data_IF_767121080121
#
_entry.id   IF_767121080121
#
_cell.length_a   1.000
_cell.length_b   1.000
_cell.length_c   1.000
_cell.angle_alpha   90.00
_cell.angle_beta   90.00
_cell.angle_gamma   90.00
#
_symmetry.space_group_name_H-M   'P 1'
#
loop_
_entity.id
_entity.type
_entity.pdbx_description
1 polymer ?
#
# COMPACT_ATOMS: atom_id res chain seq x y z
N UNK A 1 -20.91 -14.56 -12.03
CA UNK A 1 -21.80 -13.75 -12.20
C UNK A 1 -21.80 -13.29 -13.46
N UNK A 2 -22.61 -12.56 -14.00
CA UNK A 2 -22.36 -11.86 -15.38
C UNK A 2 -21.56 -10.79 -15.29
N UNK A 3 -20.20 -10.65 -15.67
CA UNK A 3 -19.29 -9.30 -15.87
C UNK A 3 -19.57 -8.17 -15.77
N UNK A 4 -20.75 -7.96 -16.26
CA UNK A 4 -21.17 -6.32 -16.33
C UNK A 4 -21.91 -5.96 -14.86
N UNK A 5 -22.77 -7.31 -14.51
CA UNK A 5 -23.40 -7.00 -13.42
C UNK A 5 -22.37 -6.58 -12.28
N UNK A 6 -21.50 -7.38 -12.08
CA UNK A 6 -20.26 -7.39 -10.97
C UNK A 6 -19.69 -6.80 -10.87
N UNK A 7 -18.55 -5.74 -12.45
CA UNK A 7 -18.65 -4.73 -12.47
C UNK A 7 -19.41 -3.12 -12.01
N UNK A 8 -20.30 -3.29 -12.36
CA UNK A 8 -21.60 -2.06 -11.99
C UNK A 8 -21.81 -2.55 -10.15
N UNK A 9 -21.80 -3.47 -9.69
CA UNK A 9 -22.17 -3.54 -7.81
C UNK A 9 -20.45 -2.81 -7.45
N UNK A 10 -19.20 -3.61 -8.05
CA UNK A 10 -18.36 -2.86 -7.48
C UNK A 10 -18.20 -1.51 -7.69
N UNK A 11 -18.67 -0.79 -8.75
CA UNK A 11 -18.59 1.04 -9.27
C UNK A 11 -19.63 1.60 -8.33
N UNK A 12 -20.93 0.95 -7.86
CA UNK A 12 -21.49 0.96 -6.87
C UNK A 12 -20.88 1.29 -5.76
N UNK A 13 -20.11 0.55 -5.14
CA UNK A 13 -19.66 0.50 -4.10
C UNK A 13 -18.48 1.52 -3.77
N UNK A 14 -17.75 1.88 -4.68
CA UNK A 14 -17.45 3.20 -5.09
C UNK A 14 -17.59 4.47 -4.74
N UNK A 15 -18.84 4.22 -5.74
CA UNK A 15 -19.83 5.84 -5.35
C UNK A 15 -20.00 5.86 -4.03
N UNK A 16 -20.71 4.85 -3.63
CA UNK A 16 -20.84 5.17 -2.12
C UNK A 16 -19.85 5.45 -1.55
N UNK A 17 -18.77 4.57 -1.31
CA UNK A 17 -17.51 5.16 -0.49
C UNK A 17 -16.77 5.98 -0.82
N UNK A 18 -16.46 6.96 -1.87
CA UNK A 18 -16.59 8.77 -1.81
C UNK A 18 -17.36 9.03 -1.68
N UNK A 19 -18.55 8.96 -1.48
CA UNK A 19 -19.52 9.88 -1.30
C UNK A 19 -19.10 10.11 -0.01
N UNK A 20 -19.15 9.25 0.97
CA UNK A 20 -19.31 9.05 2.77
C UNK A 20 -17.86 9.34 3.08
N UNK A 21 -16.49 9.57 2.26
CA UNK A 21 -15.62 10.03 2.46
C UNK A 21 -15.52 11.57 2.07
N UNK A 22 -16.45 11.94 1.25
CA UNK A 22 -16.43 13.48 0.97
C UNK A 22 -17.40 13.86 1.57
N UNK A 23 -18.60 13.35 2.17
CA UNK A 23 -19.49 13.51 3.20
C UNK A 23 -19.00 14.06 4.57
N UNK A 24 -18.09 12.95 5.06
CA UNK A 24 -17.29 13.64 6.15
C UNK A 24 -15.99 14.21 6.46
N UNK A 25 -15.93 15.01 5.04
CA UNK A 25 -14.82 15.83 4.91
C UNK A 25 -13.48 14.35 5.14
N UNK A 26 -13.38 13.41 4.32
CA UNK A 26 -12.09 12.14 4.78
C UNK A 26 -12.52 12.23 6.36
N UNK A 27 -13.05 12.25 7.09
CA UNK A 27 -13.00 11.64 8.62
C UNK A 27 -12.93 10.43 8.55
N UNK A 28 -13.55 9.61 7.48
CA UNK A 28 -13.77 8.04 7.19
C UNK A 28 -13.40 7.84 5.59
N UNK A 29 -12.19 7.08 5.60
CA UNK A 29 -11.28 7.17 4.57
C UNK A 29 -12.43 5.73 3.60
N UNK A 30 -12.27 6.57 1.90
CA UNK A 30 -12.97 5.89 1.32
C UNK A 30 -12.87 4.04 1.38
N UNK A 31 -11.74 3.62 1.32
CA UNK A 31 -10.87 2.88 1.95
C UNK A 31 -11.37 1.37 3.22
N UNK A 32 -11.66 2.38 4.10
CA UNK A 32 -12.46 2.22 5.56
C UNK A 32 -14.37 1.49 5.39
N UNK A 33 -14.89 2.70 4.44
CA UNK A 33 -15.80 2.48 3.84
C UNK A 33 -15.95 1.35 3.07
N UNK A 34 -15.28 1.30 1.83
CA UNK A 34 -15.41 0.19 1.41
C UNK A 34 -15.00 -1.25 1.70
N UNK A 35 -13.83 -1.47 2.72
CA UNK A 35 -13.87 -2.41 3.18
C UNK A 35 -14.67 -3.31 4.11
N UNK A 36 -15.80 -2.21 5.11
CA UNK A 36 -16.74 -2.72 5.89
C UNK A 36 -18.00 -3.23 4.60
N UNK A 37 -18.04 -2.60 3.96
CA UNK A 37 -19.29 -3.06 2.66
C UNK A 37 -18.87 -4.25 1.90
N UNK A 38 -17.82 -5.11 1.31
CA UNK A 38 -17.41 -6.11 1.10
C UNK A 38 -17.50 -6.96 2.19
N UNK A 39 -16.43 -6.55 3.68
CA UNK A 39 -16.72 -7.37 4.98
C UNK A 39 -18.54 -8.00 4.92
N UNK A 40 -18.83 -6.97 5.00
CA UNK A 40 -20.56 -7.22 5.40
C UNK A 40 -21.28 -8.45 4.35
N UNK A 41 -21.08 -7.50 2.99
CA UNK A 41 -21.76 -8.25 1.68
C UNK A 41 -20.84 -9.42 1.49
N UNK A 42 -19.63 -10.23 1.67
CA UNK A 42 -18.96 -11.18 1.80
C UNK A 42 -19.75 -12.10 3.16
N UNK A 43 -19.03 -12.04 4.19
CA UNK A 43 -19.83 -12.47 5.27
C UNK A 43 -21.36 -12.72 5.19
N UNK A 44 -22.21 -12.25 5.21
CA UNK A 44 -23.27 -12.27 5.08
C UNK A 44 -24.45 -12.75 3.81
N UNK A 45 -23.50 -13.27 3.01
CA UNK A 45 -23.40 -14.06 1.68
C UNK A 45 -24.68 -13.25 0.83
N UNK A 46 -24.44 -11.62 1.03
CA UNK A 46 -25.25 -10.63 0.23
C UNK A 46 -24.28 -10.68 -0.92
N UNK A 47 -23.12 -10.58 -1.15
CA UNK A 47 -22.33 -10.87 -1.93
C UNK A 47 -21.83 -12.37 -2.67
N UNK A 48 -21.49 -12.50 -4.03
CA UNK A 48 -20.95 -13.77 -4.08
C UNK A 48 -19.56 -13.47 -4.05
N UNK A 49 -18.67 -14.87 -3.43
CA UNK A 49 -17.14 -14.51 -3.34
C UNK A 49 -16.56 -14.91 -4.86
N UNK A 50 -17.39 -14.89 -6.30
CA UNK A 50 -16.89 -14.58 -7.19
C UNK A 50 -16.88 -12.87 -7.58
N UNK A 51 -17.42 -12.46 -7.06
CA UNK A 51 -17.99 -10.71 -7.27
C UNK A 51 -16.75 -10.32 -7.97
N UNK A 52 -15.68 -10.45 -7.04
CA UNK A 52 -14.57 -9.78 -7.50
C UNK A 52 -13.71 -10.42 -8.93
N UNK A 53 -13.84 -11.67 -9.28
CA UNK A 53 -13.34 -11.79 -10.06
C UNK A 53 -14.34 -12.43 -11.03
N UNK A 54 -15.40 -12.22 -11.27
CA UNK A 54 -16.27 -11.55 -12.06
C UNK A 54 -16.20 -10.58 -12.86
N UNK A 55 -16.31 -9.58 -11.88
CA UNK A 55 -15.71 -8.61 -12.88
C UNK A 55 -14.47 -7.72 -13.73
N UNK A 56 -13.95 -8.70 -13.72
CA UNK A 56 -12.64 -8.78 -14.30
C UNK A 56 -11.47 -7.60 -14.17
N UNK A 57 -12.35 -6.84 -13.05
CA UNK A 57 -11.33 -5.92 -12.15
C UNK A 57 -10.31 -6.14 -11.80
N UNK A 58 -10.29 -7.70 -10.91
CA UNK A 58 -9.49 -8.17 -10.22
C UNK A 58 -8.37 -8.96 -11.25
N UNK A 59 -8.68 -8.80 -12.80
CA UNK A 59 -7.54 -9.77 -13.19
C UNK A 59 -6.59 -8.60 -13.56
N UNK A 60 -7.84 -7.77 -14.08
CA UNK A 60 -6.83 -6.13 -14.94
C UNK A 60 -5.92 -5.53 -13.69
N UNK A 61 -6.43 -5.64 -11.91
CA UNK A 61 -5.49 -5.18 -11.06
C UNK A 61 -4.38 -5.83 -11.03
N UNK A 62 -4.67 -6.87 -11.06
CA UNK A 62 -3.32 -7.79 -10.69
C UNK A 62 -2.23 -8.03 -12.10
N UNK A 63 -2.71 -7.47 -13.16
CA UNK A 63 -1.89 -7.11 -14.35
C UNK A 63 -1.66 -5.70 -14.15
N UNK A 64 -1.92 -4.94 -14.37
CA UNK A 64 -1.77 -3.11 -14.22
C UNK A 64 -1.04 -2.63 -12.97
N UNK A 65 -0.92 -3.64 -11.76
CA UNK A 65 0.26 -3.27 -10.71
C UNK A 65 1.30 -2.67 -11.04
N UNK A 66 1.79 -3.50 -11.76
CA UNK A 66 3.17 -2.97 -12.10
C UNK A 66 3.09 -2.12 -12.82
N UNK A 67 2.44 -1.44 -13.57
CA UNK A 67 2.19 -0.22 -14.31
C UNK A 67 2.16 1.16 -13.13
N UNK A 68 1.58 0.62 -12.62
CA UNK A 68 1.16 1.99 -11.64
C UNK A 68 2.20 2.07 -10.46
N UNK A 69 2.97 0.78 -10.41
CA UNK A 69 4.66 1.14 -9.99
C UNK A 69 5.25 1.42 -10.23
N UNK A 70 5.47 1.31 -11.61
CA UNK A 70 6.58 2.29 -12.61
C UNK A 70 6.30 3.45 -12.41
N UNK A 71 4.69 4.00 -12.69
CA UNK A 71 4.06 5.43 -12.87
C UNK A 71 4.85 6.36 -11.47
N UNK A 72 4.73 5.26 -10.26
CA UNK A 72 4.77 6.05 -9.03
C UNK A 72 6.61 6.32 -8.95
N UNK A 73 7.59 4.96 -9.88
CA UNK A 73 9.15 5.53 -9.96
C UNK A 73 9.15 6.70 -10.62
N UNK A 74 8.09 6.92 -11.73
CA UNK A 74 8.30 8.12 -12.25
C UNK A 74 7.74 9.83 -11.29
N UNK A 75 6.89 9.62 -10.53
CA UNK A 75 6.67 10.28 -9.24
C UNK A 75 7.51 10.86 -8.55
N UNK A 76 8.85 9.82 -8.03
CA UNK A 76 9.62 10.30 -7.18
C UNK A 76 10.92 10.62 -8.06
N UNK A 77 11.85 12.07 -7.51
CA UNK A 77 12.85 12.10 -8.45
C UNK A 77 14.01 11.61 -7.25
N UNK A 78 15.29 11.42 -8.34
CA UNK A 78 16.69 10.78 -7.55
C UNK A 78 16.63 11.59 -6.54
N UNK A 79 16.55 13.05 -6.16
CA UNK A 79 17.04 13.83 -5.38
C UNK A 79 15.68 13.74 -4.20
N UNK A 80 15.16 13.73 -4.92
CA UNK A 80 13.68 13.16 -3.33
C UNK A 80 13.73 12.18 -2.50
N UNK A 81 14.24 10.56 -3.61
CA UNK A 81 14.90 9.51 -2.81
C UNK A 81 15.68 9.63 -1.96
N UNK A 82 16.86 10.43 -2.44
CA UNK A 82 17.92 10.94 -1.25
C UNK A 82 17.88 11.50 0.11
N UNK A 83 17.00 12.49 -0.43
CA UNK A 83 16.17 13.29 0.75
C UNK A 83 15.35 12.10 2.21
N UNK A 84 14.59 10.92 1.01
CA UNK A 84 13.71 10.40 2.23
C UNK A 84 14.63 9.03 2.57
N UNK A 85 15.45 9.05 2.65
CA UNK A 85 16.34 8.25 3.74
C UNK A 85 16.00 7.82 4.71
N UNK A 86 15.62 9.09 5.47
CA UNK A 86 15.09 8.73 6.70
C UNK A 86 13.88 8.24 6.64
N UNK A 87 12.68 8.43 6.26
CA UNK A 87 11.27 7.34 5.92
C UNK A 87 11.65 6.28 5.62
N UNK A 88 12.94 6.10 4.57
CA UNK A 88 13.40 4.58 4.57
C UNK A 88 13.64 3.82 5.94
N UNK A 89 14.63 4.53 6.72
CA UNK A 89 15.29 4.01 8.10
C UNK A 89 14.23 3.50 8.66
N UNK A 90 13.20 4.41 9.03
CA UNK A 90 11.88 4.34 9.75
C UNK A 90 10.70 2.91 9.37
N UNK A 91 10.90 3.23 8.27
CA UNK A 91 10.37 1.90 7.78
C UNK A 91 10.53 0.76 8.28
N UNK A 92 11.59 0.63 7.70
CA UNK A 92 12.68 -0.61 8.20
C UNK A 92 12.44 -0.54 9.90
N UNK A 93 12.61 0.29 10.55
CA UNK A 93 12.74 0.31 12.18
C UNK A 93 10.80 -0.19 12.47
N UNK A 94 10.14 0.26 11.61
CA UNK A 94 9.44 -0.48 11.87
C UNK A 94 8.73 -1.86 11.82
N UNK A 95 9.57 -2.35 10.46
CA UNK A 95 9.27 -3.52 10.13
C UNK A 95 10.05 -4.49 11.49
N UNK A 96 11.29 -4.30 12.29
CA UNK A 96 11.99 -4.54 13.16
C UNK A 96 11.14 -4.86 14.03
N UNK A 97 10.46 -4.05 14.34
CA UNK A 97 9.31 -3.48 15.69
C UNK A 97 8.56 -4.92 15.79
N UNK A 98 7.50 -4.98 14.30
CA UNK A 98 7.14 -5.98 14.13
C UNK A 98 7.49 -7.27 15.07
N UNK A 99 8.58 -7.29 14.41
CA UNK A 99 9.14 -8.81 14.67
C UNK A 99 9.92 -8.75 16.22
N UNK A 100 10.43 -8.24 16.40
CA UNK A 100 10.68 -8.15 18.13
C UNK A 100 10.08 -8.22 18.92
N UNK A 101 8.46 -7.38 18.55
CA UNK A 101 7.67 -7.65 19.88
C UNK A 101 6.61 -8.96 19.40
N UNK A 102 6.79 -9.40 18.14
CA UNK A 102 6.00 -10.95 18.22
C UNK A 102 6.75 -12.24 18.70
N UNK A 103 8.37 -11.89 18.13
CA UNK A 103 9.13 -13.24 19.02
C UNK A 103 9.12 -12.68 20.54
N UNK A 104 9.34 -11.61 21.18
CA UNK A 104 9.64 -11.63 22.59
C UNK A 104 8.62 -11.42 23.28
N UNK A 105 6.91 -10.98 22.37
CA UNK A 105 5.86 -11.08 23.59
C UNK A 105 4.85 -11.80 22.92
N UNK A 106 4.73 -12.07 21.51
CA UNK A 106 3.53 -13.05 21.05
C UNK A 106 3.92 -14.82 21.04
N UNK A 107 5.18 -14.88 21.36
CA UNK A 107 5.90 -16.26 21.40
C UNK A 107 4.80 -16.40 22.82
N UNK A 108 4.84 -16.02 23.97
CA UNK A 108 4.19 -16.29 25.16
C UNK A 108 2.13 -16.78 24.85
N UNK A 109 1.77 -16.81 23.53
CA UNK A 109 0.21 -16.43 22.93
C UNK A 109 0.30 -17.73 21.43
N UNK A 110 1.39 -17.33 21.08
CA UNK A 110 1.27 -18.04 19.74
C UNK A 110 2.03 -18.83 19.41
N UNK A 111 2.59 -19.96 18.98
CA UNK A 111 3.04 -21.11 18.53
C UNK A 111 3.72 -20.24 17.65
N UNK A 112 4.83 -21.27 17.75
CA UNK A 112 6.38 -19.92 16.70
C UNK A 112 5.54 -20.19 15.08
N UNK A 113 4.88 -20.97 14.41
CA UNK A 113 4.85 -20.61 13.24
C UNK A 113 3.47 -20.10 13.07
N UNK A 114 2.79 -19.60 13.69
CA UNK A 114 1.65 -18.64 14.05
C UNK A 114 2.37 -17.26 13.98
N UNK A 115 3.46 -17.09 14.94
CA UNK A 115 4.31 -15.85 14.88
C UNK A 115 4.64 -15.14 13.70
N UNK A 116 5.71 -16.75 13.03
CA UNK A 116 6.52 -16.15 11.68
C UNK A 116 5.44 -15.79 10.65
N UNK A 117 4.44 -16.35 10.80
CA UNK A 117 3.19 -16.25 9.70
C UNK A 117 2.48 -14.85 10.08
N UNK A 118 2.32 -14.20 11.28
CA UNK A 118 1.89 -12.82 12.02
C UNK A 118 2.87 -12.19 11.21
N UNK A 119 4.60 -12.07 11.31
CA UNK A 119 5.55 -11.05 10.76
C UNK A 119 4.97 -10.76 9.18
N UNK A 120 5.22 -12.03 8.70
CA UNK A 120 4.89 -11.54 7.53
C UNK A 120 3.85 -11.08 6.73
N UNK A 121 2.41 -11.18 7.56
CA UNK A 121 1.37 -10.66 6.83
C UNK A 121 0.93 -9.46 7.16
N UNK A 122 1.70 -9.16 8.51
CA UNK A 122 1.49 -7.48 9.58
C UNK A 122 2.29 -6.78 8.58
N UNK A 123 3.78 -7.31 8.61
CA UNK A 123 4.75 -6.20 8.15
C UNK A 123 4.64 -6.07 6.45
N UNK A 124 4.09 -7.49 5.75
CA UNK A 124 4.37 -7.27 3.92
C UNK A 124 3.05 -7.40 3.76
N UNK A 125 2.44 -7.54 2.17
CA UNK A 125 2.04 -7.21 1.10
C UNK A 125 1.52 -8.48 0.92
N UNK A 126 0.72 -8.57 -0.56
CA UNK A 126 0.35 -9.96 -0.98
C UNK A 126 1.69 -11.09 -1.19
N UNK A 127 2.75 -10.35 -1.44
CA UNK A 127 4.16 -11.71 -1.81
C UNK A 127 4.07 -12.13 -0.31
N UNK A 128 4.70 -11.48 0.66
CA UNK A 128 5.05 -11.98 2.03
C UNK A 128 3.96 -13.01 2.64
N UNK A 129 2.39 -12.37 2.19
CA UNK A 129 1.44 -13.83 2.68
C UNK A 129 1.39 -14.61 1.83
N UNK A 130 2.16 -14.57 0.47
CA UNK A 130 2.04 -15.79 0.07
C UNK A 130 3.36 -16.80 0.68
N UNK A 131 4.60 -16.17 0.29
CA UNK A 131 5.98 -17.11 0.97
C UNK A 131 5.25 -17.84 2.42
N UNK A 132 4.73 -16.65 3.40
CA UNK A 132 4.69 -17.78 4.86
C UNK A 132 3.46 -19.34 4.01
N UNK A 133 1.84 -18.48 3.43
CA UNK A 133 1.51 -19.72 2.44
C UNK A 133 1.75 -20.82 2.56
N UNK A 134 3.17 -20.90 1.40
CA UNK A 134 3.53 -21.75 0.72
C UNK A 134 3.95 -22.91 1.96
N UNK A 135 4.85 -22.33 2.18
CA UNK A 135 5.87 -23.08 2.99
C UNK A 135 5.37 -23.92 4.43
N UNK A 136 4.35 -22.92 4.71
CA UNK A 136 3.23 -23.10 6.12
C UNK A 136 2.50 -24.97 5.41
N UNK A 137 1.85 -24.33 4.07
CA UNK A 137 1.50 -25.79 2.82
C UNK A 137 2.37 -26.98 2.76
N UNK A 138 3.99 -26.48 2.35
CA UNK A 138 4.51 -27.47 2.25
C UNK A 138 5.07 -28.42 3.34
N UNK A 139 4.90 -27.82 4.91
CA UNK A 139 4.68 -28.38 6.21
C UNK A 139 3.52 -28.86 6.59
N UNK A 140 2.62 -28.86 5.96
CA UNK A 140 1.46 -29.74 6.02
C UNK A 140 0.64 -28.77 7.46
N UNK A 141 1.14 -27.45 7.39
CA UNK A 141 0.66 -26.78 8.65
C UNK A 141 -0.59 -25.70 8.05
N UNK A 142 -2.32 -26.85 7.92
CA UNK A 142 -2.82 -25.77 6.83
C UNK A 142 -3.67 -24.29 7.95
N UNK A 143 -3.70 -24.58 8.96
CA UNK A 143 -4.35 -23.54 9.41
C UNK A 143 -3.41 -22.43 9.74
N UNK A 144 -2.18 -22.67 9.97
CA UNK A 144 -0.79 -21.51 9.86
C UNK A 144 -0.93 -21.08 8.44
N UNK A 145 -1.00 -21.75 7.38
CA UNK A 145 -1.69 -21.48 6.18
C UNK A 145 -2.69 -20.27 5.54
N UNK A 146 -3.51 -20.70 6.50
CA UNK A 146 -4.71 -19.74 6.30
C UNK A 146 -4.77 -18.08 7.23
N UNK A 147 -3.83 -18.64 8.17
CA UNK A 147 -3.58 -17.01 9.25
C UNK A 147 -3.13 -15.74 8.81
N UNK A 148 -2.07 -16.06 7.81
CA UNK A 148 -1.71 -14.46 6.94
C UNK A 148 -2.36 -14.22 6.13
N UNK A 149 -3.73 -14.94 5.24
CA UNK A 149 -4.31 -14.62 4.80
C UNK A 149 -5.22 -13.67 4.89
N UNK A 150 -5.97 -14.63 6.18
CA UNK A 150 -7.23 -13.85 7.43
C UNK A 150 -6.24 -12.16 7.92
N UNK A 151 -5.20 -12.15 8.21
CA UNK A 151 -4.54 -10.97 8.63
C UNK A 151 -4.64 -10.06 7.71
N UNK A 152 -4.43 -10.42 6.10
CA UNK A 152 -4.22 -9.72 5.12
C UNK A 152 -5.55 -9.50 4.91
N UNK A 153 -6.50 -9.94 4.84
CA UNK A 153 -8.19 -9.83 4.78
C UNK A 153 -8.80 -8.43 6.23
N UNK A 154 -8.46 -8.39 7.44
CA UNK A 154 -8.96 -7.70 8.32
C UNK A 154 -7.72 -6.71 8.71
N UNK A 155 -6.17 -6.43 8.32
CA UNK A 155 -5.37 -5.50 8.61
C UNK A 155 -5.70 -3.96 8.28
N UNK A 156 -6.20 -3.69 6.34
CA UNK A 156 -6.90 -2.29 6.19
C UNK A 156 -8.22 -1.94 7.43
N UNK A 157 -9.15 -2.74 7.88
CA UNK A 157 -9.89 -2.10 8.74
C UNK A 157 -9.53 -1.74 9.86
N UNK A 158 -8.25 -2.09 10.21
CA UNK A 158 -7.27 -1.03 11.44
C UNK A 158 -6.51 -0.45 10.85
N UNK A 159 -5.81 -0.94 9.89
CA UNK A 159 -4.84 0.65 9.44
C UNK A 159 -5.20 1.73 8.60
N UNK A 160 -6.71 1.75 8.02
CA UNK A 160 -6.97 2.52 7.81
C UNK A 160 -7.53 3.90 8.32
N UNK A 161 -8.11 3.58 9.52
CA UNK A 161 -8.75 4.14 10.28
C UNK A 161 -7.64 5.22 11.48
N UNK A 162 -6.91 4.19 11.75
CA UNK A 162 -5.63 4.89 13.04
C UNK A 162 -5.06 5.53 11.88
N UNK A 163 -4.54 5.46 10.74
CA UNK A 163 -3.64 6.07 9.62
C UNK A 163 -4.24 7.11 9.53
N UNK A 164 -5.56 7.24 8.77
CA UNK A 164 -6.89 8.59 8.53
C UNK A 164 -6.41 9.62 9.68
N UNK A 165 -6.87 9.07 10.80
CA UNK A 165 -6.74 10.11 12.43
C UNK A 165 -5.03 10.65 12.47
N UNK A 166 -3.64 9.97 12.34
CA UNK A 166 -2.74 10.55 12.59
C UNK A 166 -1.92 11.31 11.54
N UNK A 167 -2.69 11.06 10.14
CA UNK A 167 -2.02 11.69 8.90
C UNK A 167 -3.13 13.14 9.13
N UNK A 168 -4.21 13.04 9.57
CA UNK A 168 -4.91 14.29 9.54
C UNK A 168 -3.93 15.22 10.24
N UNK A 169 -3.98 14.38 11.71
CA UNK A 169 -3.04 15.23 13.35
C UNK A 169 -1.80 15.97 12.10
N UNK A 170 -1.21 15.03 11.40
CA UNK A 170 0.35 15.81 10.52
C UNK A 170 -0.24 16.65 9.76
N UNK A 171 -1.19 17.08 8.85
CA UNK A 171 -2.38 17.74 7.91
C UNK A 171 -2.50 19.00 8.53
N UNK A 172 -3.02 18.91 9.79
CA UNK A 172 -3.23 19.91 10.87
C UNK A 172 -1.93 20.91 11.45
N UNK A 173 -0.66 19.86 11.06
CA UNK A 173 0.61 20.65 11.96
C UNK A 173 0.71 21.03 10.69
N UNK A 174 1.20 20.49 9.70
CA UNK A 174 1.61 21.48 8.34
C UNK A 174 1.21 22.28 7.76
N UNK A 175 -0.23 22.21 8.04
CA UNK A 175 -1.46 23.75 7.72
C UNK A 175 -0.58 24.86 8.80
N UNK A 176 -0.77 24.43 9.99
CA UNK A 176 0.38 25.91 10.69
C UNK A 176 1.47 25.89 9.99
N UNK A 177 1.92 25.60 9.87
CA UNK A 177 3.19 25.49 9.03
C UNK A 177 2.94 26.56 7.62
N UNK A 178 2.40 26.46 6.78
CA UNK A 178 2.00 26.84 5.72
C UNK A 178 1.71 28.30 5.85
N UNK A 179 0.51 28.26 7.26
CA UNK A 179 -0.01 29.40 7.38
C UNK A 179 0.44 30.30 8.04
N UNK A 180 2.05 29.94 9.23
CA UNK A 180 3.01 30.71 9.39
C UNK A 180 4.24 31.32 8.33
N UNK A 181 4.02 30.87 6.85
CA UNK A 181 4.65 30.92 5.86
C UNK A 181 6.10 30.10 6.15
N UNK A 182 6.56 29.36 7.21
CA UNK A 182 7.62 28.33 7.36
C UNK A 182 7.47 27.23 6.41
N UNK A 183 6.40 26.45 5.56
CA UNK A 183 6.41 25.53 5.00
C UNK A 183 6.69 25.72 3.65
N UNK A 184 7.73 25.96 2.86
CA UNK A 184 8.43 26.49 1.94
C UNK A 184 7.22 25.36 0.93
N UNK A 185 6.50 26.40 0.43
CA UNK A 185 5.30 25.69 -1.01
C UNK A 185 6.95 25.31 -1.77
N UNK A 186 6.95 24.01 -1.55
CA UNK A 186 7.92 23.22 -2.90
C UNK A 186 6.58 23.83 -4.01
N UNK A 187 7.47 24.60 -4.91
CA UNK A 187 6.35 25.43 -5.71
C UNK A 187 6.13 23.88 -6.42
N UNK A 188 4.60 23.57 -6.76
CA UNK A 188 4.63 23.27 -7.56
C UNK A 188 5.15 23.72 -8.94
N UNK A 189 6.40 23.18 -9.51
CA UNK A 189 6.97 23.34 -10.59
C UNK A 189 5.33 22.66 -11.68
N UNK A 190 4.65 23.81 -11.60
CA UNK A 190 3.42 23.49 -12.27
C UNK A 190 3.05 22.38 -12.97
N UNK A 191 2.31 21.43 -12.22
CA UNK A 191 2.33 20.09 -13.53
C UNK A 191 1.48 20.03 -14.60
N UNK A 192 2.06 21.35 -14.84
CA UNK A 192 1.69 21.95 -16.48
C UNK A 192 2.65 22.34 -17.55
N UNK A 193 4.23 21.95 -16.57
CA UNK A 193 5.46 21.99 -17.52
C UNK A 193 5.39 20.61 -17.94
N UNK A 194 5.50 20.32 -19.44
CA UNK A 194 5.09 19.04 -20.02
C UNK A 194 6.57 18.54 -20.04
N UNK A 195 7.17 17.69 -18.55
CA UNK A 195 8.23 17.00 -18.63
C UNK A 195 8.68 16.42 -19.68
N UNK A 196 9.99 17.19 -20.13
CA UNK A 196 10.92 16.72 -21.33
C UNK A 196 10.69 15.75 -21.34
N UNK A 197 10.01 14.61 -21.97
CA UNK A 197 10.58 13.28 -22.41
C UNK A 197 11.17 13.20 -23.70
N UNK A 198 11.94 12.33 -23.90
CA UNK A 198 12.88 12.03 -25.15
C UNK A 198 12.13 10.91 -25.81
N UNK A 199 10.78 10.78 -25.71
CA UNK A 199 10.02 9.44 -26.01
C UNK A 199 9.25 10.16 -27.14
N UNK A 200 9.36 9.76 -28.43
CA UNK A 200 8.73 9.98 -29.54
C UNK A 200 6.64 10.07 -29.56
N UNK A 201 6.35 11.24 -30.19
CA UNK A 201 4.94 11.46 -30.00
C UNK A 201 3.99 10.76 -30.13
N UNK A 202 4.31 9.28 -31.24
CA UNK A 202 3.84 8.57 -31.55
C UNK A 202 3.67 7.75 -29.88
N UNK A 203 4.75 7.58 -29.39
CA UNK A 203 4.81 6.66 -27.83
C UNK A 203 4.17 7.57 -26.85
N UNK A 204 3.57 8.49 -27.02
CA UNK A 204 2.85 9.22 -25.63
C UNK A 204 1.24 9.50 -25.96
N UNK A 205 0.73 8.39 -26.69
CA UNK A 205 -0.44 8.19 -26.69
C UNK A 205 -0.91 7.73 -25.72
N UNK A 206 -2.26 7.08 -25.62
CA UNK A 206 -2.40 6.13 -24.39
C UNK A 206 -2.33 4.88 -24.24
N UNK A 207 -2.28 4.28 -25.30
CA UNK A 207 -1.69 3.08 -26.12
C UNK A 207 -0.53 2.82 -26.07
N UNK A 208 -0.04 3.62 -26.81
CA UNK A 208 2.34 4.47 -26.43
C UNK A 208 2.58 4.16 -25.07
N UNK A 209 2.11 5.03 -24.42
CA UNK A 209 2.25 4.79 -22.80
C UNK A 209 2.43 3.44 -22.53
N UNK A 210 1.51 3.05 -22.55
CA UNK A 210 0.76 1.58 -21.84
C UNK A 210 2.08 0.74 -22.18
N UNK A 211 2.19 0.30 -23.71
CA UNK A 211 2.80 0.21 -24.10
C UNK A 211 4.67 0.39 -23.86
N UNK A 212 5.19 1.40 -23.87
CA UNK A 212 6.99 1.81 -23.65
C UNK A 212 6.60 1.34 -21.63
N UNK A 213 5.50 1.42 -20.78
CA UNK A 213 5.19 0.64 -19.41
C UNK A 213 5.66 -0.22 -19.28
N UNK A 214 4.99 -0.81 -20.42
CA UNK A 214 4.63 -2.43 -20.01
C UNK A 214 5.70 -3.24 -20.31
N UNK A 215 7.11 -2.21 -21.28
CA UNK A 215 7.78 -2.91 -21.66
C UNK A 215 8.74 -3.19 -20.56
N UNK A 216 8.72 -1.75 -19.41
CA UNK A 216 9.38 -1.81 -18.30
C UNK A 216 8.92 -3.08 -17.05
N UNK A 217 7.93 -3.33 -17.48
CA UNK A 217 6.80 -4.12 -16.16
C UNK A 217 7.76 -5.63 -16.97
N UNK A 218 7.77 -5.73 -17.88
CA UNK A 218 8.65 -7.17 -18.50
C UNK A 218 9.71 -7.05 -18.48
N UNK A 219 10.64 -6.24 -18.93
CA UNK A 219 11.81 -6.04 -18.04
C UNK A 219 12.30 -6.17 -16.36
N UNK A 220 11.09 -5.64 -15.71
CA UNK A 220 11.39 -5.91 -14.51
C UNK A 220 11.06 -7.55 -14.19
N UNK A 221 10.19 -8.04 -15.06
CA UNK A 221 9.80 -9.45 -14.57
C UNK A 221 10.79 -10.05 -15.17
N UNK A 222 11.34 -9.90 -16.23
CA UNK A 222 12.56 -10.94 -16.83
C UNK A 222 13.66 -10.84 -15.62
N UNK A 223 14.28 -9.61 -14.52
CA UNK A 223 15.24 -9.42 -13.96
C UNK A 223 14.36 -10.31 -12.83
N UNK A 224 13.57 -10.47 -12.05
CA UNK A 224 12.95 -10.90 -11.10
C UNK A 224 13.13 -12.93 -11.86
N UNK A 225 12.92 -12.84 -12.60
CA UNK A 225 13.30 -14.66 -13.46
C UNK A 225 14.57 -14.81 -12.87
N UNK A 226 15.27 -14.04 -13.80
CA UNK A 226 16.59 -14.36 -13.54
C UNK A 226 17.23 -14.79 -12.57
N UNK A 227 17.01 -13.67 -11.30
CA UNK A 227 17.39 -13.52 -10.37
C UNK A 227 16.80 -14.80 -9.14
N UNK A 228 16.20 -15.32 -9.68
CA UNK A 228 14.96 -16.50 -9.06
C UNK A 228 14.22 -15.80 -7.70
N UNK A 229 13.91 -14.59 -7.95
CA UNK A 229 12.98 -13.62 -7.59
C UNK A 229 13.66 -13.02 -5.95
N UNK A 230 15.02 -13.02 -6.30
CA UNK A 230 16.05 -12.20 -5.06
C UNK A 230 15.56 -10.94 -5.74
N UNK A 231 15.56 -10.35 -7.07
CA UNK A 231 15.38 -9.04 -7.15
C UNK A 231 13.29 -8.95 -7.22
N UNK A 232 13.06 -8.83 -6.43
CA UNK A 232 11.21 -8.54 -6.33
C UNK A 232 10.72 -7.88 -7.84
N UNK A 233 10.12 -8.12 -9.02
CA UNK A 233 9.59 -7.30 -9.78
C UNK A 233 9.11 -6.46 -9.71
N UNK A 234 8.10 -6.13 -8.40
CA UNK A 234 7.74 -4.66 -8.12
C UNK A 234 8.75 -3.39 -7.83
N UNK A 235 10.25 -3.93 -6.90
CA UNK A 235 11.20 -3.68 -6.66
C UNK A 235 12.16 -2.54 -8.06
N UNK A 236 12.43 -3.79 -9.06
CA UNK A 236 12.75 -3.40 -9.74
C UNK A 236 11.86 -2.34 -10.96
N UNK A 237 10.61 -2.91 -10.98
CA UNK A 237 9.72 -1.85 -11.71
C UNK A 237 9.49 -0.44 -11.35
N UNK A 238 9.99 -0.42 -9.58
CA UNK A 238 10.26 1.01 -9.36
C UNK A 238 11.21 1.39 -9.18
N UNK A 239 12.51 0.85 -9.55
CA UNK A 239 13.60 1.36 -9.36
C UNK A 239 13.90 1.47 -11.46
N UNK A 240 13.50 1.16 -12.21
CA UNK A 240 13.22 1.21 -13.40
C UNK A 240 12.47 2.56 -13.51
N UNK A 241 11.31 2.73 -12.95
CA UNK A 241 10.77 4.08 -13.60
C UNK A 241 11.61 5.40 -12.98
N UNK A 242 12.18 5.15 -11.33
CA UNK A 242 12.90 6.16 -11.04
C UNK A 242 14.10 6.56 -11.99
N UNK A 243 14.66 5.28 -12.87
CA UNK A 243 16.07 5.75 -13.72
C UNK A 243 15.29 6.20 -15.07
N UNK A 244 14.38 5.98 -15.48
CA UNK A 244 13.89 6.20 -16.51
C UNK A 244 13.53 7.66 -16.66
N UNK A 245 12.78 7.79 -15.61
CA UNK A 245 12.88 9.49 -15.23
C UNK A 245 13.54 10.21 -15.28
N UNK A 246 14.88 9.64 -14.40
CA UNK A 246 16.30 10.88 -14.26
C UNK A 246 16.63 10.33 -15.13
N UNK A 247 16.70 10.17 -16.35
CA UNK A 247 17.36 9.75 -17.74
C UNK A 247 16.69 10.67 -18.68
N UNK A 248 15.49 11.46 -18.12
CA UNK A 248 14.38 11.99 -19.25
C UNK A 248 13.40 10.86 -20.67
N UNK A 249 13.85 10.04 -20.10
CA UNK A 249 13.20 9.08 -20.95
C UNK A 249 11.61 9.03 -21.13
N UNK A 250 11.34 9.17 -19.65
CA UNK A 250 9.61 9.45 -19.20
C UNK A 250 9.52 10.62 -18.55
N UNK A 251 8.56 11.07 -18.89
CA UNK A 251 7.86 12.39 -17.64
C UNK A 251 7.75 12.34 -17.02
N UNK A 252 7.65 12.53 -15.68
CA UNK A 252 7.34 12.79 -14.21
C UNK A 252 5.90 12.84 -14.45
N UNK A 253 5.25 11.79 -14.14
CA UNK A 253 3.76 10.87 -13.61
C UNK A 253 3.63 10.82 -15.07
N UNK A 254 4.32 9.73 -15.42
CA UNK A 254 4.19 9.28 -16.93
C UNK A 254 2.32 8.62 -17.34
N UNK A 255 1.84 7.79 -16.20
CA UNK A 255 0.35 7.58 -16.71
C UNK A 255 -0.33 8.50 -16.75
N UNK A 256 -0.16 9.81 -15.84
CA UNK A 256 -1.08 11.24 -15.56
C UNK A 256 -1.43 11.41 -17.15
N UNK A 257 -2.89 12.22 -16.93
CA UNK A 257 -3.10 12.56 -18.77
C UNK A 257 -3.45 11.60 -19.46
N UNK A 258 -3.56 10.07 -18.99
CA UNK A 258 -4.25 9.10 -20.24
C UNK A 258 -5.13 8.35 -19.62
N UNK A 259 -6.44 7.97 -20.87
CA UNK A 259 -7.56 7.58 -20.55
C UNK A 259 -7.52 6.51 -19.64
N UNK A 260 -6.94 6.20 -19.76
CA UNK A 260 -6.63 4.50 -19.13
C UNK A 260 -6.30 4.62 -17.15
N UNK A 261 -5.86 5.81 -17.06
CA UNK A 261 -4.96 5.66 -15.20
C UNK A 261 -6.38 5.67 -14.73
N UNK A 262 -7.27 6.38 -14.48
CA UNK A 262 -8.90 6.16 -13.26
C UNK A 262 -8.85 5.11 -13.36
N UNK A 263 -8.89 4.23 -14.31
CA UNK A 263 -9.87 2.91 -14.40
C UNK A 263 -8.54 1.67 -14.05
N UNK A 264 -7.47 1.48 -14.22
CA UNK A 264 -5.94 1.37 -13.22
C UNK A 264 -6.52 1.24 -11.97
N UNK A 265 -6.24 2.69 -11.71
CA UNK A 265 -6.81 3.08 -10.12
C UNK A 265 -7.41 1.86 -9.65
N UNK A 266 -8.61 2.73 -9.92
CA UNK A 266 -10.26 1.32 -9.76
C UNK A 266 -9.64 -0.29 -9.76
N UNK A 267 -9.27 -0.81 -10.60
CA UNK A 267 -9.08 -2.01 -10.46
C UNK A 267 -7.77 -2.50 -9.60
N UNK A 268 -7.08 -2.01 -8.94
CA UNK A 268 -5.80 -2.44 -8.37
C UNK A 268 -6.70 -1.92 -6.85
N UNK A 269 -7.20 -0.90 -6.81
CA UNK A 269 -8.04 -1.25 -5.14
C UNK A 269 -8.49 -2.51 -4.91
N UNK A 270 -9.03 -2.64 -5.77
CA UNK A 270 -9.86 -4.34 -5.54
C UNK A 270 -9.10 -5.30 -5.24
N UNK A 271 -7.89 -5.06 -5.47
CA UNK A 271 -6.77 -6.40 -5.25
C UNK A 271 -6.80 -6.21 -3.52
N UNK A 272 -6.98 -5.45 -2.49
CA UNK A 272 -7.01 -4.96 -1.06
C UNK A 272 -8.06 -6.02 -0.90
N UNK A 273 -9.17 -5.64 -1.56
CA UNK A 273 -10.13 -6.39 -0.90
C UNK A 273 -10.04 -8.46 -1.22
N UNK A 274 -9.30 -8.80 -2.02
CA UNK A 274 -9.07 -10.24 -2.55
C UNK A 274 -9.04 -10.94 -1.68
N UNK A 275 -8.55 -10.85 0.08
CA UNK A 275 -8.63 -11.77 0.98
C UNK A 275 -9.97 -11.91 1.67
N UNK A 276 -10.67 -10.59 1.69
CA UNK A 276 -12.60 -10.74 2.29
C UNK A 276 -13.02 -11.24 1.67
N UNK A 277 -13.20 -11.84 0.09
CA UNK A 277 -13.54 -12.25 -0.31
C UNK A 277 -13.52 -14.10 -0.60
N UNK A 278 -12.22 -14.55 0.18
CA UNK A 278 -11.69 -15.77 -0.03
C UNK A 278 -11.74 -16.44 1.37
N UNK A 279 -11.86 -15.58 2.23
CA UNK A 279 -11.76 -15.73 3.85
C UNK A 279 -12.89 -16.62 4.32
N UNK A 280 -12.82 -18.01 4.67
CA UNK A 280 -13.53 -19.17 5.49
C UNK A 280 -14.70 -18.16 7.08
N UNK A 281 -15.29 -17.98 7.55
CA UNK A 281 -16.19 -18.01 8.58
C UNK A 281 -15.62 -18.94 9.98
N UNK A 282 -15.63 -19.78 9.12
CA UNK A 282 -15.14 -20.90 10.34
C UNK A 282 -13.81 -20.55 10.79
N UNK A 283 -12.70 -20.76 9.68
CA UNK A 283 -11.42 -20.33 9.76
C UNK A 283 -11.43 -18.77 10.81
N UNK A 284 -12.11 -17.75 10.25
CA UNK A 284 -12.19 -16.87 11.18
C UNK A 284 -12.63 -17.21 12.39
N UNK A 285 -13.55 -17.46 13.10
CA UNK A 285 -13.65 -18.29 14.22
C UNK A 285 -12.99 -18.98 14.95
N UNK A 286 -12.26 -20.03 14.04
CA UNK A 286 -10.89 -20.38 14.96
C UNK A 286 -9.89 -19.81 15.43
N UNK A 287 -9.25 -18.60 14.38
CA UNK A 287 -8.26 -17.40 14.08
C UNK A 287 -8.52 -16.46 14.98
N UNK A 288 -10.12 -15.89 15.40
CA UNK A 288 -9.77 -14.96 16.01
C UNK A 288 -9.12 -14.41 17.03
N UNK A 289 -8.93 -15.29 17.89
CA UNK A 289 -7.52 -15.12 19.54
C UNK A 289 -6.52 -14.86 18.94
N UNK A 290 -6.14 -15.34 17.83
CA UNK A 290 -4.39 -15.40 17.58
C UNK A 290 -4.85 -14.02 16.42
N UNK A 291 -5.39 -13.78 15.47
CA UNK A 291 -5.51 -12.49 15.01
C UNK A 291 -5.51 -11.59 16.13
N UNK A 292 -6.22 -10.76 16.78
CA UNK A 292 -6.40 -9.88 17.84
C UNK A 292 -4.91 -10.21 18.26
N UNK A 293 -4.23 -11.08 18.73
CA UNK A 293 -3.07 -11.03 19.73
C UNK A 293 -1.94 -10.65 18.47
N UNK A 294 -2.19 -11.38 17.34
CA UNK A 294 -1.00 -10.57 16.40
C UNK A 294 -1.27 -9.58 16.45
N UNK A 295 -2.42 -8.66 16.19
CA UNK A 295 -2.45 -7.16 15.82
C UNK A 295 -2.08 -6.64 17.10
N UNK A 296 -2.73 -6.95 17.79
CA UNK A 296 -2.13 -5.92 19.29
C UNK A 296 -0.80 -5.86 19.52
N UNK A 297 -0.08 -6.77 19.22
CA UNK A 297 1.16 -6.76 19.64
C UNK A 297 2.32 -6.15 18.28
N UNK A 298 1.75 -6.70 17.26
CA UNK A 298 2.82 -6.51 16.00
C UNK A 298 2.52 -5.25 15.50
N UNK A 299 1.12 -4.08 15.68
CA UNK A 299 0.56 -2.94 15.30
C UNK A 299 1.88 -2.21 16.56
N UNK A 300 1.48 -2.55 17.61
CA UNK A 300 2.55 -1.97 19.03
C UNK A 300 3.43 -1.84 18.66
N UNK A 301 4.32 -3.02 18.39
CA UNK A 301 5.54 -2.88 17.79
C UNK A 301 6.22 -1.98 17.29
N UNK A 302 5.80 -1.90 15.58
CA UNK A 302 5.48 -1.17 14.64
C UNK A 302 5.46 0.46 15.22
N UNK A 303 4.28 0.68 15.68
CA UNK A 303 4.15 1.74 16.49
C UNK A 303 5.34 2.69 17.50
N UNK A 304 5.71 1.48 18.51
CA UNK A 304 6.76 1.70 19.25
C UNK A 304 8.06 2.32 18.43
N UNK A 305 8.49 1.10 17.60
CA UNK A 305 9.79 1.64 16.98
C UNK A 305 9.71 2.49 15.85
N UNK A 306 8.70 3.11 14.90
CA UNK A 306 8.71 3.96 14.03
C UNK A 306 8.48 5.19 14.94
N UNK A 307 7.73 5.44 16.09
CA UNK A 307 8.02 6.73 16.58
C UNK A 307 9.46 6.77 17.71
N UNK A 308 9.60 6.02 17.76
CA UNK A 308 11.11 6.11 18.36
C UNK A 308 12.31 6.58 17.70
N UNK A 309 12.32 5.73 16.41
CA UNK A 309 13.09 5.97 15.27
C UNK A 309 12.96 7.48 14.29
N UNK A 310 11.34 7.38 14.32
CA UNK A 310 11.29 8.75 13.70
C UNK A 310 11.58 10.27 14.60
N UNK A 311 11.50 9.75 15.91
CA UNK A 311 11.80 11.16 17.03
C UNK A 311 13.35 11.16 16.99
N UNK A 312 14.61 10.25 16.36
CA UNK A 312 15.47 10.06 16.74
C UNK A 312 15.63 10.79 15.57
N UNK A 313 15.92 10.56 14.36
CA UNK A 313 15.58 11.33 13.23
C UNK A 313 14.70 12.67 13.01
N UNK A 314 14.24 12.89 13.60
CA UNK A 314 13.50 14.32 13.98
C UNK A 314 11.98 14.57 13.01
N UNK A 315 11.63 13.19 12.78
CA UNK A 315 10.14 13.33 12.51
C UNK A 315 9.52 13.79 13.39
N UNK A 316 8.03 14.56 12.61
CA UNK A 316 6.96 14.58 13.99
C UNK A 316 6.68 13.00 14.34
N UNK A 317 6.12 13.19 15.63
CA UNK A 317 4.93 12.04 16.09
C UNK A 317 4.31 11.22 15.34
N UNK A 318 3.06 11.90 15.09
CA UNK A 318 2.32 11.96 13.72
C UNK A 318 3.09 11.40 12.43
N UNK A 319 4.08 12.25 11.86
CA UNK A 319 4.36 11.14 10.69
C UNK A 319 5.42 10.31 10.56
N UNK A 320 5.68 9.57 12.19
CA UNK A 320 6.45 8.61 11.94
C UNK A 320 5.82 7.32 12.43
N UNK A 321 4.86 7.93 13.29
CA UNK A 321 3.64 6.47 13.06
C UNK A 321 2.89 5.95 11.96
N UNK A 322 2.25 7.01 11.21
CA UNK A 322 1.64 6.82 9.58
C UNK A 322 2.85 5.85 9.18
N UNK A 323 4.38 6.32 8.87
CA UNK A 323 5.12 5.72 8.41
C UNK A 323 4.66 4.32 9.25
N UNK A 324 5.25 3.66 10.34
CA UNK A 324 5.16 2.61 11.28
C UNK A 324 3.58 1.89 10.14
N UNK A 325 2.94 2.81 10.57
CA UNK A 325 1.36 1.97 9.65
C UNK A 325 1.27 1.80 8.63
N UNK A 326 2.10 2.25 7.85
CA UNK A 326 1.93 1.39 6.13
C UNK A 326 2.60 0.11 5.98
N UNK A 327 2.84 -0.72 7.09
CA UNK A 327 2.82 -2.02 6.95
C UNK A 327 1.55 -2.50 7.14
N UNK A 328 0.26 -2.14 7.33
CA UNK A 328 -0.62 -2.65 7.63
C UNK A 328 -1.40 -2.17 6.23
N UNK A 329 -0.96 -1.60 5.31
CA UNK A 329 -1.75 -1.28 4.19
C UNK A 329 -0.74 -1.00 2.71
N UNK A 330 -0.53 -1.73 2.00
CA UNK A 330 0.36 -0.49 1.16
C UNK A 330 -0.04 0.64 -0.46
N UNK A 331 0.29 0.76 -1.17
CA UNK A 331 0.22 1.26 -2.22
C UNK A 331 -1.41 0.41 -3.00
N UNK A 332 -2.16 1.16 -3.06
CA UNK A 332 -2.52 2.46 -3.45
C UNK A 332 -2.98 2.97 -2.04
N UNK A 333 -3.04 2.17 -1.22
CA UNK A 333 -4.09 2.86 0.39
C UNK A 333 -2.74 3.67 1.35
N UNK A 334 -1.61 4.38 0.66
CA UNK A 334 -0.76 4.91 1.01
C UNK A 334 -1.07 6.49 0.34
N UNK A 335 -1.64 6.07 -0.99
CA UNK A 335 -1.79 7.44 -1.72
C UNK A 335 -3.20 8.13 -1.18
N UNK A 336 -4.00 7.12 -1.49
CA UNK A 336 -5.44 7.75 -0.79
C UNK A 336 -5.64 8.02 0.68
N UNK A 337 -5.14 7.68 1.35
CA UNK A 337 -4.69 8.38 3.05
C UNK A 337 -4.00 9.79 2.68
N UNK A 338 -3.06 9.62 2.11
CA UNK A 338 -2.33 11.07 2.05
C UNK A 338 -3.05 11.77 1.34
N UNK A 339 -4.02 11.70 0.43
CA UNK A 339 -5.08 12.61 -0.22
C UNK A 339 -5.81 13.40 0.46
N UNK A 340 -6.82 11.66 0.97
CA UNK A 340 -8.13 12.17 1.97
C UNK A 340 -7.33 13.09 3.44
N UNK A 341 -6.40 13.03 4.00
CA UNK A 341 -5.73 13.65 4.94
C UNK A 341 -5.54 15.34 4.71
N UNK A 342 -4.78 15.14 3.34
CA UNK A 342 -4.72 16.91 3.39
C UNK A 342 -6.26 17.50 3.04
N UNK A 343 -6.75 16.98 1.96
CA UNK A 343 -8.17 17.35 1.73
C UNK A 343 -9.19 17.90 2.42
N UNK A 344 -8.98 16.79 3.76
CA UNK A 344 -9.44 16.95 5.29
C UNK A 344 -9.41 18.60 6.13
N UNK A 345 -7.74 18.77 5.74
CA UNK A 345 -7.61 20.17 6.45
C UNK A 345 -7.28 21.16 5.48
N UNK A 346 -7.30 20.82 4.21
CA UNK A 346 -7.12 21.89 3.08
C UNK A 346 -7.89 22.71 3.43
N UNK A 347 -8.18 24.13 3.19
CA UNK A 347 -9.67 25.06 3.03
C UNK A 347 -8.87 25.45 1.14
N UNK A 348 -8.11 25.69 0.48
CA UNK A 348 -7.70 26.33 -1.01
C UNK A 348 -7.08 25.00 -1.63
N UNK A 349 -6.82 25.14 -2.88
CA UNK A 349 -6.44 23.80 -3.87
C UNK A 349 -4.50 23.91 -3.44
N UNK A 350 -3.95 24.99 -3.39
CA UNK A 350 -2.65 25.42 -2.98
C UNK A 350 -2.29 24.70 -1.25
N UNK A 351 -3.03 25.40 -0.49
CA UNK A 351 -2.69 24.75 0.80
C UNK A 351 -3.19 22.89 0.79
N UNK A 352 -4.26 22.80 -0.08
CA UNK A 352 -4.35 21.12 -0.56
C UNK A 352 -2.53 20.59 -0.19
N UNK A 353 -2.46 21.06 -1.96
CA UNK A 353 -1.30 20.45 -2.40
C UNK A 353 0.00 21.11 -1.54
N UNK A 354 0.23 22.13 -1.19
CA UNK A 354 1.39 22.27 -0.35
C UNK A 354 1.43 20.87 0.84
N UNK A 355 0.73 20.72 1.49
CA UNK A 355 -0.13 19.36 2.55
C UNK A 355 0.40 18.47 2.08
N UNK A 356 -0.11 17.73 0.87
CA UNK A 356 0.16 16.72 0.16
C UNK A 356 1.38 16.13 -0.22
N UNK A 357 2.05 17.79 -0.78
CA UNK A 357 3.47 17.47 -1.66
C UNK A 357 4.25 16.95 -0.01
N UNK A 358 4.17 17.84 0.97
CA UNK A 358 4.84 16.90 2.38
C UNK A 358 4.66 15.37 2.86
N UNK A 359 3.32 14.81 2.73
CA UNK A 359 2.97 13.55 3.21
C UNK A 359 3.11 12.34 2.25
N UNK A 360 2.71 13.02 1.04
CA UNK A 360 2.40 11.82 0.13
C UNK A 360 3.76 11.03 -0.67
N UNK A 361 5.12 11.94 -1.00
CA UNK A 361 6.31 11.06 -0.99
C UNK A 361 6.82 10.56 0.01
N UNK A 362 6.53 11.14 1.25
CA UNK A 362 7.04 10.20 2.32
C UNK A 362 6.12 8.71 2.74
N UNK A 363 4.29 8.26 2.56
CA UNK A 363 4.12 7.93 2.73
C UNK A 363 4.34 6.91 1.53
N UNK A 364 4.20 7.13 0.04
CA UNK A 364 4.72 5.99 -0.67
C UNK A 364 6.31 5.54 -0.63
N UNK A 365 7.11 5.68 -0.24
CA UNK A 365 8.59 5.86 0.04
C UNK A 365 8.71 4.95 1.17
N UNK A 366 7.18 4.83 1.98
CA UNK A 366 7.21 4.02 3.37
C UNK A 366 6.71 2.97 2.74
N UNK A 367 5.49 2.63 2.16
CA UNK A 367 4.88 1.52 1.47
C UNK A 367 5.64 0.58 0.86
N UNK A 368 6.51 1.02 -0.02
CA UNK A 368 7.71 0.19 -0.65
C UNK A 368 8.54 -0.19 0.30
N UNK A 369 9.34 0.48 1.24
CA UNK A 369 10.37 0.16 2.61
C UNK A 369 9.78 -0.47 3.35
N UNK A 370 8.98 -0.92 3.75
CA UNK A 370 7.78 -1.54 4.95
C UNK A 370 7.75 -2.66 3.88
N UNK A 371 6.19 -2.34 2.61
CA UNK A 371 5.65 -3.61 2.33
C UNK A 371 6.28 -4.66 1.40
N UNK A 372 7.06 -3.66 0.62
CA UNK A 372 7.49 -4.40 -0.45
C UNK A 372 9.18 -5.14 -0.49
N UNK A 373 10.41 -3.99 0.10
CA UNK A 373 11.23 -4.76 0.59
C UNK A 373 11.72 -5.69 1.85
N UNK A 374 11.60 -4.60 3.13
CA UNK A 374 11.93 -4.77 4.17
C UNK A 374 11.15 -6.31 4.41
N UNK A 375 9.87 -6.77 4.28
CA UNK A 375 8.94 -7.57 4.43
C UNK A 375 9.41 -9.19 3.93
N UNK A 376 9.29 -8.63 2.54
CA UNK A 376 9.76 -9.65 1.98
C UNK A 376 10.85 -10.27 2.14
N UNK A 377 12.24 -9.46 2.33
CA UNK A 377 13.51 -9.90 3.21
C UNK A 377 13.36 -10.90 4.13
N UNK A 378 12.99 -10.44 5.20
CA UNK A 378 12.13 -10.78 6.36
C UNK A 378 11.75 -12.15 6.70
N UNK A 379 10.30 -12.04 5.74
CA UNK A 379 9.80 -13.19 5.19
C UNK A 379 10.17 -14.63 4.59
N UNK A 380 10.93 -13.77 3.76
CA UNK A 380 11.78 -14.99 3.07
C UNK A 380 12.72 -15.82 4.13
N UNK A 381 13.19 -15.32 4.49
CA UNK A 381 14.24 -15.66 5.60
C UNK A 381 13.57 -16.18 6.69
N UNK A 382 12.24 -16.03 7.60
CA UNK A 382 11.81 -16.49 8.68
C UNK A 382 10.47 -17.54 8.09
N UNK A 383 10.54 -17.49 6.62
CA UNK A 383 9.57 -18.82 6.27
C UNK A 383 10.08 -20.21 5.97
N UNK A 384 11.46 -20.10 6.49
CA UNK A 384 12.23 -21.48 5.95
C UNK A 384 12.85 -22.00 7.50
N UNK A 385 12.29 -21.03 8.78
CA UNK A 385 11.68 -21.51 10.12
C UNK A 385 10.37 -22.37 10.02
N UNK A 386 9.57 -22.39 9.19
CA UNK A 386 8.42 -22.92 9.60
C UNK A 386 8.51 -24.52 9.32
N UNK A 387 7.97 -25.18 9.93
CA UNK A 387 8.02 -26.91 10.62
C UNK A 387 7.20 -27.49 11.13
#
# INVERSE_FOLDING_TARGET
MNPVTAFTIIMLIWVISDYVSKKTKSLISSLLVASIIFLVGFKTNIFPEDLLTSSSLLALGQTVVGFIIVHIGTMISLDELKKQWKTVVIGVAAVLGIVAFLFLIGSFFLDQNFVIAAIGAISGGTISVIIVQDAALASGLMLVAVFPVLIAAFQGLIGFPLTSLILRKEANRLKGEYRAGTLQVVKAEEHHEEGKTILPKALQTTAGTLFVVGVVVVLAAYVNNITDGVLNKFVVALLLGILLRAFGVFKPNILSGIDAYGLMMLAILIIIFGPLATSSVDDLIALIGPLCIAFAIGVTGSVAFSAVMGKILGYSLSMSIAIGLTTLYGFPGTMILSQEAARSVGENEQEIAAIEGQILPKMIIAGFSTVTITSVIITSILAELIH
#
